data_IF_023359211816
#
_entry.id   IF_023359211816
#
_cell.length_a   1.000
_cell.length_b   1.000
_cell.length_c   1.000
_cell.angle_alpha   90.00
_cell.angle_beta   90.00
_cell.angle_gamma   90.00
#
_symmetry.space_group_name_H-M   'P 1'
#
loop_
_entity.id
_entity.type
_entity.pdbx_description
1 polymer ?
#
# COMPACT_ATOMS: atom_id res chain seq x y z
N UNK A 1 -24.08 9.39 18.60
CA UNK A 1 -22.70 9.62 18.08
C UNK A 1 -22.71 9.09 16.20
N UNK A 2 -22.34 9.77 15.58
CA UNK A 2 -22.35 9.43 13.83
C UNK A 2 -20.85 8.59 13.62
N UNK A 3 -21.23 7.35 13.07
CA UNK A 3 -20.52 6.43 13.13
C UNK A 3 -19.85 6.84 11.28
N UNK A 4 -18.81 6.88 11.33
CA UNK A 4 -17.71 7.33 9.54
C UNK A 4 -16.85 6.15 9.26
N UNK A 5 -16.67 6.09 8.44
CA UNK A 5 -15.13 5.48 7.47
C UNK A 5 -15.14 6.84 6.63
N UNK A 6 -13.22 6.92 7.29
CA UNK A 6 -13.09 7.53 6.04
C UNK A 6 -12.36 6.50 4.67
N UNK A 7 -12.91 6.58 3.43
CA UNK A 7 -12.30 5.94 2.85
C UNK A 7 -10.91 6.57 2.13
N UNK A 8 -9.14 5.72 1.88
CA UNK A 8 -8.13 6.38 1.39
C UNK A 8 -7.94 5.86 0.34
N UNK A 9 -8.12 6.90 -0.71
CA UNK A 9 -7.54 5.56 -1.46
C UNK A 9 -5.94 5.85 -1.83
N UNK A 10 -5.15 4.23 -2.09
CA UNK A 10 -3.68 4.64 -2.11
C UNK A 10 -3.58 4.26 -3.28
N UNK A 11 -4.41 4.49 -4.36
CA UNK A 11 -4.28 3.92 -6.11
C UNK A 11 -3.75 5.31 -6.69
N UNK A 12 -2.95 5.09 -7.82
CA UNK A 12 -3.03 5.75 -8.92
C UNK A 12 -4.30 6.25 -9.50
N UNK A 13 -5.19 5.68 -9.35
CA UNK A 13 -6.41 5.52 -10.23
C UNK A 13 -7.42 5.71 -9.36
N UNK A 14 -8.98 7.07 -9.46
CA UNK A 14 -9.91 6.69 -8.75
C UNK A 14 -10.49 5.52 -8.19
N UNK A 15 -11.13 5.55 -7.17
CA UNK A 15 -11.59 4.17 -6.85
C UNK A 15 -12.97 4.71 -6.82
N UNK A 16 -13.78 3.41 -6.79
CA UNK A 16 -15.46 3.75 -6.36
C UNK A 16 -16.03 2.31 -5.17
N UNK A 17 -16.32 3.27 -4.25
CA UNK A 17 -16.52 2.17 -3.34
C UNK A 17 -18.12 2.34 -3.05
N UNK A 18 -18.62 1.26 -3.28
CA UNK A 18 -20.02 1.03 -2.87
C UNK A 18 -19.97 0.30 -1.36
N UNK A 19 -21.48 0.73 -0.44
CA UNK A 19 -21.95 0.52 0.95
C UNK A 19 -22.77 0.09 0.83
N UNK A 20 -22.99 -1.38 1.22
CA UNK A 20 -23.98 -2.49 0.97
C UNK A 20 -24.63 -2.70 2.33
N UNK A 21 -25.99 -2.06 2.85
CA UNK A 21 -26.37 -2.62 4.04
C UNK A 21 -26.63 -4.17 4.36
N UNK A 22 -26.84 -4.34 5.53
CA UNK A 22 -26.81 -5.68 5.39
C UNK A 22 -28.44 -5.94 5.46
N UNK A 23 -29.13 -6.29 5.19
CA UNK A 23 -30.95 -6.35 4.83
C UNK A 23 -32.16 -7.67 5.67
N UNK A 24 -30.98 -8.69 6.01
CA UNK A 24 -31.52 -10.24 6.31
C UNK A 24 -30.63 -11.18 6.80
N UNK A 25 -30.50 -12.35 6.49
CA UNK A 25 -29.67 -13.38 7.03
C UNK A 25 -29.42 -14.00 5.65
N UNK A 26 -28.34 -14.25 5.20
CA UNK A 26 -27.41 -15.18 4.65
C UNK A 26 -27.39 -14.74 2.91
N UNK A 27 -28.20 -13.48 2.85
CA UNK A 27 -27.53 -13.14 1.30
C UNK A 27 -26.80 -11.61 1.36
N UNK A 28 -25.73 -11.06 0.56
CA UNK A 28 -25.64 -9.84 0.66
C UNK A 28 -26.46 -9.04 -0.39
N UNK A 29 -26.77 -8.31 -0.22
CA UNK A 29 -27.59 -6.52 -1.14
C UNK A 29 -26.85 -6.60 -2.08
N UNK A 30 -27.05 -6.56 -3.08
CA UNK A 30 -26.61 -6.08 -4.36
C UNK A 30 -26.87 -4.68 -4.57
N UNK A 31 -27.32 -3.83 -3.84
CA UNK A 31 -28.03 -2.50 -4.21
C UNK A 31 -27.24 -1.77 -2.94
N UNK A 32 -26.12 -0.63 -3.50
CA UNK A 32 -25.30 0.00 -2.42
C UNK A 32 -26.30 1.17 -2.58
N UNK A 33 -26.77 0.91 -0.93
CA UNK A 33 -27.21 2.53 0.13
C UNK A 33 -25.95 3.79 -0.57
N UNK A 34 -25.19 3.81 -0.33
CA UNK A 34 -23.81 4.44 -1.05
C UNK A 34 -22.98 4.33 -2.01
N UNK A 35 -22.42 5.00 -3.26
CA UNK A 35 -21.72 4.45 -3.90
C UNK A 35 -20.49 6.33 -3.86
N UNK A 36 -19.35 5.93 -3.15
CA UNK A 36 -18.27 7.08 -2.85
C UNK A 36 -16.98 6.92 -4.41
N UNK A 37 -17.14 8.25 -5.21
CA UNK A 37 -15.67 8.10 -5.78
C UNK A 37 -14.15 9.06 -5.16
N UNK A 38 -13.55 8.32 -4.90
CA UNK A 38 -12.47 8.65 -4.72
C UNK A 38 -11.30 8.94 -5.08
N UNK A 39 -10.68 10.21 -5.74
CA UNK A 39 -9.73 10.78 -6.34
C UNK A 39 -8.55 9.71 -6.01
N UNK A 40 -7.36 9.84 -7.10
CA UNK A 40 -6.02 8.95 -6.48
C UNK A 40 -5.40 9.86 -5.67
N UNK A 41 -4.92 8.84 -4.65
CA UNK A 41 -4.06 9.52 -3.23
C UNK A 41 -4.89 10.41 -2.64
N UNK A 42 -6.26 10.34 -3.09
CA UNK A 42 -7.50 11.29 -2.08
C UNK A 42 -7.95 10.21 -1.00
N UNK A 43 -9.06 10.95 0.20
CA UNK A 43 -10.05 10.43 1.22
C UNK A 43 -11.32 10.86 0.74
N UNK A 44 -12.31 10.37 1.14
CA UNK A 44 -13.82 10.66 1.58
C UNK A 44 -14.39 10.09 2.57
N UNK A 45 -14.45 10.73 3.50
CA UNK A 45 -15.71 10.69 4.99
C UNK A 45 -16.99 9.91 4.34
N UNK A 46 -17.38 8.87 4.79
CA UNK A 46 -18.85 8.38 4.57
C UNK A 46 -19.01 8.39 6.55
N UNK A 47 -20.49 9.44 6.53
CA UNK A 47 -21.13 9.22 7.98
C UNK A 47 -22.16 8.11 7.48
N UNK A 48 -22.16 6.92 8.52
CA UNK A 48 -23.40 6.60 8.50
C UNK A 48 -24.21 6.16 10.01
N UNK A 49 -24.92 5.66 9.91
CA UNK A 49 -25.98 5.57 11.03
C UNK A 49 -25.18 4.32 12.04
N UNK A 50 -26.24 5.02 13.00
CA UNK A 50 -25.56 3.74 14.04
C UNK A 50 -25.67 2.41 14.55
N UNK A 51 -25.08 1.89 14.81
CA UNK A 51 -25.17 0.18 14.37
C UNK A 51 -25.12 -0.39 13.06
N UNK A 52 -24.88 0.56 11.86
CA UNK A 52 -24.75 -0.09 10.73
C UNK A 52 -23.51 -1.18 10.65
N UNK A 53 -24.28 -2.24 9.75
CA UNK A 53 -23.85 -3.49 9.62
C UNK A 53 -23.84 -3.72 7.92
N UNK A 54 -22.52 -3.74 7.54
CA UNK A 54 -22.88 -4.42 5.99
C UNK A 54 -21.52 -4.63 5.51
N UNK A 55 -21.25 -4.88 4.34
CA UNK A 55 -20.14 -5.08 3.58
C UNK A 55 -19.44 -3.76 3.09
N UNK A 56 -18.30 -3.21 2.43
CA UNK A 56 -17.48 -2.37 1.46
C UNK A 56 -17.04 -2.78 0.73
N UNK A 57 -17.36 -2.52 -0.61
CA UNK A 57 -16.62 -3.18 -1.25
C UNK A 57 -16.22 -1.66 -2.44
N UNK A 58 -14.90 -2.59 -3.42
CA UNK A 58 -14.34 -2.12 -4.41
C UNK A 58 -15.24 -2.27 -5.49
N UNK A 59 -15.57 -1.35 -6.28
CA UNK A 59 -16.30 -1.39 -7.57
C UNK A 59 -15.28 -1.75 -8.22
N UNK A 60 -15.04 -2.92 -9.03
CA UNK A 60 -14.30 -2.50 -10.60
C UNK A 60 -15.39 -3.15 -11.94
N UNK A 61 -16.21 -3.71 -11.59
CA UNK A 61 -17.49 -3.88 -12.10
C UNK A 61 -18.67 -3.81 -11.44
N UNK A 62 -19.45 -5.30 -11.62
CA UNK A 62 -20.99 -5.59 -10.80
C UNK A 62 -21.07 -5.71 -9.39
N UNK A 63 -21.76 -5.25 -8.66
CA UNK A 63 -21.85 -5.29 -6.89
C UNK A 63 -21.69 -6.74 -6.61
N UNK A 64 -21.75 -7.78 -8.57
CA UNK A 64 -21.79 -9.32 -7.59
C UNK A 64 -20.50 -9.89 -8.17
N UNK A 65 -19.59 -9.24 -8.60
CA UNK A 65 -18.08 -9.79 -9.83
C UNK A 65 -17.43 -9.69 -8.40
N UNK A 66 -16.42 -10.41 -8.62
CA UNK A 66 -15.07 -10.46 -7.68
C UNK A 66 -14.45 -9.48 -7.34
N UNK A 67 -14.68 -9.51 -5.83
CA UNK A 67 -13.82 -8.49 -5.47
C UNK A 67 -13.47 -8.58 -4.24
N UNK A 68 -12.84 -7.84 -3.84
CA UNK A 68 -12.22 -7.59 -1.96
C UNK A 68 -13.67 -7.09 -1.12
N UNK A 69 -13.93 -7.36 -0.02
CA UNK A 69 -15.10 -7.31 0.43
C UNK A 69 -14.49 -6.41 1.92
N UNK A 70 -15.02 -5.58 2.70
CA UNK A 70 -14.26 -5.38 3.96
C UNK A 70 -15.42 -4.84 4.51
N UNK A 71 -15.80 -6.04 5.97
CA UNK A 71 -16.91 -5.95 6.06
C UNK A 71 -16.69 -5.04 8.02
N UNK A 72 -17.83 -4.94 8.14
CA UNK A 72 -17.80 -4.17 9.31
C UNK A 72 -19.18 -4.25 9.62
N UNK A 73 -19.55 -4.07 11.33
CA UNK A 73 -20.46 -4.36 12.20
C UNK A 73 -20.33 -2.72 13.54
N UNK A 74 -20.64 -2.00 13.39
CA UNK A 74 -20.32 -0.83 14.25
C UNK A 74 -21.44 -1.04 15.46
N UNK A 75 -21.25 -0.26 16.56
CA UNK A 75 -22.38 -0.69 17.64
C UNK A 75 -22.64 -1.99 18.47
N UNK A 76 -21.69 -2.93 17.78
CA UNK A 76 -22.22 -4.27 17.79
C UNK A 76 -22.57 -4.83 19.45
N UNK A 77 -21.80 -6.23 19.92
CA UNK A 77 -21.46 -6.41 20.98
C UNK A 77 -20.84 -5.73 21.99
N UNK A 78 -21.28 -5.31 22.96
CA UNK A 78 -20.68 -4.19 24.04
C UNK A 78 -20.72 -3.00 23.14
N UNK A 79 -21.45 -2.61 22.55
CA UNK A 79 -21.10 -1.25 21.93
C UNK A 79 -19.79 -1.02 21.02
N UNK A 80 -18.86 -2.14 20.41
CA UNK A 80 -17.95 -2.22 19.97
C UNK A 80 -18.22 -2.17 18.23
N UNK A 81 -17.15 -1.83 17.75
CA UNK A 81 -17.18 -1.82 16.33
C UNK A 81 -16.43 -3.46 16.12
N UNK A 82 -16.69 -3.97 15.19
CA UNK A 82 -16.29 -4.93 15.07
C UNK A 82 -16.04 -5.24 13.26
N UNK A 83 -15.00 -5.58 13.00
CA UNK A 83 -14.45 -5.54 10.95
C UNK A 83 -13.34 -6.72 11.02
N UNK A 84 -13.65 -7.24 9.39
CA UNK A 84 -12.72 -7.83 8.66
C UNK A 84 -12.27 -7.81 7.12
N UNK A 85 -11.21 -7.80 6.62
CA UNK A 85 -11.12 -8.09 5.19
C UNK A 85 -11.50 -9.73 4.77
N UNK A 86 -12.37 -9.76 3.70
CA UNK A 86 -12.88 -10.91 3.15
C UNK A 86 -12.42 -11.17 1.91
N UNK A 87 -12.14 -12.76 1.64
CA UNK A 87 -11.66 -12.93 0.12
C UNK A 87 -12.02 -13.46 -0.68
N UNK A 88 -13.39 -13.98 0.54
CA UNK A 88 -14.49 -15.20 0.01
C UNK A 88 -14.80 -14.97 -1.35
N UNK A 89 -14.81 -13.65 -1.51
CA UNK A 89 -15.89 -13.30 -2.88
C UNK A 89 -15.36 -12.82 -3.78
N UNK A 90 -13.99 -12.76 -3.88
CA UNK A 90 -12.74 -12.49 -4.86
C UNK A 90 -11.97 -11.69 -4.20
N UNK A 91 -10.86 -11.26 -5.09
CA UNK A 91 -9.84 -10.01 -5.04
C UNK A 91 -9.83 -8.95 -6.35
N UNK A 92 -9.82 -7.99 -5.74
CA UNK A 92 -9.71 -6.79 -6.49
C UNK A 92 -9.11 -5.39 -6.75
N UNK A 93 -8.11 -5.82 -5.63
CA UNK A 93 -7.70 -4.86 -4.63
C UNK A 93 -7.56 -5.05 -3.32
N UNK A 94 -6.22 -4.77 -2.93
CA UNK A 94 -5.96 -4.41 -1.26
C UNK A 94 -6.28 -3.72 -0.62
N UNK A 95 -7.11 -4.25 0.58
CA UNK A 95 -7.55 -3.07 1.60
C UNK A 95 -7.28 -3.26 3.58
N UNK A 96 -6.82 -2.43 3.98
CA UNK A 96 -6.74 -2.03 5.24
C UNK A 96 -7.99 -1.89 5.95
N UNK A 97 -8.40 -1.78 7.13
CA UNK A 97 -9.32 -1.10 8.25
C UNK A 97 -8.43 -1.10 9.03
N UNK A 98 -8.49 0.36 10.12
CA UNK A 98 -7.35 0.84 11.06
C UNK A 98 -8.13 2.17 11.97
N UNK A 99 -8.62 1.50 13.00
CA UNK A 99 -9.06 2.73 14.06
C UNK A 99 -8.04 3.91 14.59
N UNK A 100 -8.89 5.27 14.82
CA UNK A 100 -8.40 6.55 14.52
C UNK A 100 -7.57 6.35 15.74
N UNK A 101 -7.63 5.43 17.09
CA UNK A 101 -7.25 5.14 18.55
C UNK A 101 -6.16 3.95 17.84
N UNK A 102 -5.90 3.83 17.03
CA UNK A 102 -5.04 2.59 16.67
C UNK A 102 -5.32 1.01 17.45
N UNK A 103 -5.97 1.10 18.03
CA UNK A 103 -6.79 -0.60 18.24
C UNK A 103 -7.37 -1.56 17.41
N UNK A 104 -7.43 -1.42 16.31
CA UNK A 104 -7.96 -2.06 15.40
C UNK A 104 -7.13 -2.15 14.74
N UNK A 105 -6.05 -2.83 13.92
CA UNK A 105 -6.43 -3.04 12.23
C UNK A 105 -6.08 -4.35 11.61
N UNK A 106 -6.93 -4.81 10.52
CA UNK A 106 -7.01 -5.46 10.00
C UNK A 106 -6.74 -5.47 8.38
N UNK A 107 -6.40 -6.47 7.94
CA UNK A 107 -6.64 -6.76 6.34
C UNK A 107 -5.17 -6.74 5.97
N UNK A 108 -4.58 -6.69 4.47
CA UNK A 108 -3.40 -6.67 3.71
C UNK A 108 -3.05 -5.62 2.82
N UNK A 109 -2.04 -5.16 2.72
CA UNK A 109 -1.47 -4.22 1.99
C UNK A 109 -0.56 -4.76 0.42
N UNK A 110 -0.62 -5.93 0.89
CA UNK A 110 0.15 -6.65 -0.53
C UNK A 110 -0.91 -6.89 -1.84
N UNK A 111 -0.18 -7.22 -2.54
CA UNK A 111 -0.98 -6.97 -3.73
C UNK A 111 -0.64 -8.81 -4.13
N UNK A 112 -2.11 -9.66 -4.18
CA UNK A 112 -3.07 -10.50 -4.34
C UNK A 112 -2.74 -11.09 -5.62
N UNK A 113 -2.79 -10.79 -6.55
CA UNK A 113 -3.12 -10.65 -8.46
C UNK A 113 -1.38 -11.12 -9.26
N UNK A 114 -0.06 -9.79 -8.72
CA UNK A 114 0.94 -10.69 -9.74
C UNK A 114 0.92 -11.89 -9.28
N UNK A 115 1.53 -12.54 -8.04
CA UNK A 115 2.08 -13.99 -8.07
C UNK A 115 0.76 -14.97 -8.17
N UNK A 116 -0.59 -14.58 -8.12
CA UNK A 116 -1.40 -15.65 -8.16
C UNK A 116 -1.42 -16.31 -9.43
N UNK A 117 -1.35 -17.87 -9.18
CA UNK A 117 -1.32 -18.37 -9.85
C UNK A 117 -2.20 -18.03 -11.84
N UNK A 118 -2.00 -18.78 -12.44
CA UNK A 118 -2.50 -17.83 -13.88
C UNK A 118 -4.11 -18.59 -13.95
N UNK A 119 -4.35 -19.88 -13.48
CA UNK A 119 -5.48 -20.72 -12.99
C UNK A 119 -7.06 -19.92 -12.49
N UNK A 120 -6.34 -19.13 -11.31
CA UNK A 120 -7.17 -18.21 -10.56
C UNK A 120 -6.92 -16.65 -10.90
N UNK A 121 -6.69 -15.95 -12.12
CA UNK A 121 -6.93 -15.06 -12.58
C UNK A 121 -7.80 -14.70 -13.37
N UNK A 122 -8.87 -14.17 -13.67
CA UNK A 122 -9.99 -14.11 -13.86
C UNK A 122 -9.94 -12.47 -14.34
N UNK A 123 -11.40 -12.50 -15.43
CA UNK A 123 -11.90 -11.08 -16.15
C UNK A 123 -13.07 -11.08 -14.98
N UNK A 124 -13.60 -9.61 -14.46
CA UNK A 124 -14.87 -9.54 -13.79
C UNK A 124 -15.75 -8.97 -15.10
N UNK A 125 -17.03 -8.96 -14.91
CA UNK A 125 -18.25 -8.39 -16.04
C UNK A 125 -17.85 -7.27 -16.65
N UNK A 126 -17.05 -6.50 -16.53
CA UNK A 126 -16.37 -4.97 -17.27
C UNK A 126 -14.84 -5.33 -18.23
N UNK A 127 -14.38 -6.88 -17.69
CA UNK A 127 -13.17 -7.04 -18.21
C UNK A 127 -11.73 -6.66 -17.29
N UNK A 128 -11.81 -6.06 -16.16
CA UNK A 128 -10.87 -6.05 -15.37
C UNK A 128 -10.31 -6.86 -15.17
N UNK A 129 -8.96 -7.28 -14.75
CA UNK A 129 -8.35 -8.35 -13.50
C UNK A 129 -8.92 -8.38 -12.41
N UNK A 130 -9.34 -9.58 -12.30
CA UNK A 130 -9.55 -9.76 -10.67
C UNK A 130 -8.96 -11.05 -9.97
N UNK A 131 -8.70 -11.91 -9.03
CA UNK A 131 -8.39 -13.25 -8.17
C UNK A 131 -9.70 -13.67 -8.05
N UNK A 132 -10.24 -15.15 -8.38
CA UNK A 132 -11.68 -15.60 -8.38
C UNK A 132 -11.65 -15.86 -6.99
N UNK A 133 -12.99 -16.35 -6.62
CA UNK A 133 -13.53 -16.27 -5.29
C UNK A 133 -12.62 -17.94 -4.41
N UNK A 134 -12.30 -17.71 -3.44
CA UNK A 134 -12.17 -18.50 -2.63
C UNK A 134 -13.58 -19.45 -2.76
N UNK A 135 -14.69 -18.63 -2.39
CA UNK A 135 -15.58 -19.47 -2.52
C UNK A 135 -17.14 -18.69 -3.03
N UNK A 136 -17.45 -19.18 -4.70
CA UNK A 136 -18.22 -18.40 -5.52
C UNK A 136 -19.77 -18.62 -5.05
N UNK A 137 -20.92 -18.02 -5.66
CA UNK A 137 -22.31 -18.04 -4.81
C UNK A 137 -22.98 -19.31 -4.89
N UNK A 138 -22.46 -20.37 -5.62
CA UNK A 138 -22.34 -21.90 -5.75
C UNK A 138 -22.06 -22.62 -4.22
N UNK A 139 -21.35 -21.80 -3.70
CA UNK A 139 -20.98 -22.23 -2.12
C UNK A 139 -19.32 -23.74 -2.21
N UNK A 140 -19.31 -23.85 -3.72
CA UNK A 140 -18.24 -24.79 -3.84
C UNK A 140 -16.59 -24.07 -3.36
N UNK A 141 -15.77 -24.28 -2.46
CA UNK A 141 -14.81 -23.74 -1.67
C UNK A 141 -13.48 -24.68 -2.86
N UNK A 142 -12.93 -23.56 -2.97
CA UNK A 142 -11.36 -23.40 -3.64
C UNK A 142 -10.13 -23.33 -2.93
N UNK A 143 -9.91 -25.00 -2.32
CA UNK A 143 -8.90 -24.94 -1.32
C UNK A 143 -7.51 -24.60 -1.67
N UNK A 144 -7.09 -24.81 -2.98
CA UNK A 144 -5.98 -24.21 -3.70
C UNK A 144 -5.46 -23.02 -3.18
N UNK A 145 -7.05 -21.87 -4.15
CA UNK A 145 -6.55 -20.51 -3.70
C UNK A 145 -6.36 -20.31 -1.90
N UNK A 146 -7.28 -20.79 -1.61
CA UNK A 146 -6.86 -20.53 0.09
C UNK A 146 -6.15 -20.94 0.74
N UNK A 147 -5.34 -22.36 0.08
CA UNK A 147 -3.75 -22.29 0.77
C UNK A 147 -2.92 -21.15 -0.18
N UNK A 148 -3.13 -20.96 -1.61
CA UNK A 148 -2.28 -19.71 -2.20
C UNK A 148 -2.65 -18.25 -0.82
N UNK A 149 -3.82 -17.80 -0.53
CA UNK A 149 -4.04 -16.70 0.19
C UNK A 149 -3.54 -16.76 1.98
N UNK A 150 -3.19 -17.91 2.59
CA UNK A 150 -2.91 -18.08 3.61
C UNK A 150 -1.02 -18.40 3.77
N UNK A 151 -0.56 -18.18 2.88
CA UNK A 151 0.83 -18.00 2.81
C UNK A 151 1.27 -16.24 1.93
N UNK A 152 0.40 -15.21 2.06
CA UNK A 152 0.52 -13.84 1.46
C UNK A 152 -0.17 -13.44 2.19
N UNK A 153 -1.54 -13.63 3.08
CA UNK A 153 -1.63 -12.74 4.03
C UNK A 153 -1.56 -13.26 5.64
N UNK A 154 -1.66 -12.24 6.71
CA UNK A 154 -0.88 -13.12 7.88
C UNK A 154 -1.83 -13.36 8.78
N UNK A 155 -1.91 -14.60 9.23
CA UNK A 155 -2.67 -14.83 10.41
C UNK A 155 -3.96 -14.25 10.94
N UNK A 156 -4.88 -13.95 10.19
CA UNK A 156 -5.87 -13.03 11.35
C UNK A 156 -6.28 -11.81 10.40
N UNK A 157 -5.40 -11.90 9.25
CA UNK A 157 -5.48 -10.98 8.57
C UNK A 157 -6.37 -10.87 7.73
N UNK A 158 -6.95 -11.88 7.18
CA UNK A 158 -8.24 -12.26 5.79
C UNK A 158 -8.65 -13.31 6.34
N UNK A 159 -10.57 -13.13 6.00
CA UNK A 159 -11.39 -14.09 6.10
C UNK A 159 -11.51 -14.54 5.28
N UNK A 160 -10.71 -15.58 4.35
CA UNK A 160 -10.20 -16.67 3.96
C UNK A 160 -11.65 -18.27 3.11
N UNK A 161 -12.32 -18.09 4.28
CA UNK A 161 -13.28 -19.38 4.74
C UNK A 161 -14.13 -18.86 6.13
N UNK A 162 -15.74 -19.75 5.02
CA UNK A 162 -17.17 -18.93 6.51
C UNK A 162 -16.91 -19.14 8.17
N UNK A 163 -15.74 -19.80 8.60
CA UNK A 163 -15.30 -19.93 9.77
C UNK A 163 -14.04 -19.44 10.01
N UNK A 164 -13.69 -18.57 9.75
CA UNK A 164 -12.35 -17.54 9.59
C UNK A 164 -12.55 -16.61 11.10
N UNK A 165 -12.82 -16.64 11.48
CA UNK A 165 -13.62 -15.84 12.82
C UNK A 165 -12.48 -14.86 13.80
N UNK A 166 -11.35 -15.97 13.39
CA UNK A 166 -10.25 -14.93 14.10
C UNK A 166 -9.48 -13.88 13.69
N UNK A 167 -10.33 -13.60 12.45
CA UNK A 167 -9.77 -12.44 11.99
C UNK A 167 -10.62 -11.36 11.78
N UNK A 168 -11.41 -11.67 12.17
CA UNK A 168 -12.55 -10.15 13.27
C UNK A 168 -11.95 -9.31 14.08
N UNK A 169 -11.65 -8.39 14.19
CA UNK A 169 -11.24 -7.79 14.94
C UNK A 169 -12.08 -6.58 15.74
N UNK A 170 -12.04 -6.07 16.94
CA UNK A 170 -12.92 -5.28 17.54
C UNK A 170 -11.92 -3.93 18.25
N UNK A 171 -12.75 -2.95 18.03
CA UNK A 171 -12.43 -1.81 18.67
C UNK A 171 -13.47 -0.78 19.46
N UNK A 172 -13.48 -0.32 20.57
CA UNK A 172 -14.52 0.72 20.92
C UNK A 172 -14.82 1.93 19.93
N UNK A 173 -14.03 2.07 18.98
CA UNK A 173 -13.85 3.52 18.10
C UNK A 173 -15.28 3.35 17.03
N UNK A 174 -15.50 4.24 16.90
CA UNK A 174 -16.66 4.58 16.05
C UNK A 174 -16.29 5.84 14.50
N UNK A 175 -14.69 5.43 14.15
CA UNK A 175 -13.87 5.98 13.59
C UNK A 175 -13.01 5.71 12.79
N UNK A 176 -13.75 4.99 11.50
CA UNK A 176 -12.89 3.86 11.16
C UNK A 176 -11.66 4.34 9.79
N UNK A 177 -10.84 4.22 9.60
CA UNK A 177 -10.26 4.55 8.14
C UNK A 177 -9.88 3.18 6.92
N UNK A 178 -10.42 3.25 5.91
CA UNK A 178 -10.42 2.18 5.30
C UNK A 178 -9.33 2.69 4.30
N UNK A 179 -8.16 2.15 4.55
CA UNK A 179 -7.36 2.16 3.08
C UNK A 179 -7.58 0.93 2.20
N UNK A 180 -7.60 1.79 0.51
CA UNK A 180 -7.68 0.52 -0.23
C UNK A 180 -6.52 0.79 -2.14
N UNK A 181 -6.36 -0.20 -2.23
CA UNK A 181 -5.22 -0.82 -3.13
C UNK A 181 -5.71 -1.26 -4.49
N UNK A 182 -4.90 -0.43 -5.90
CA UNK A 182 -5.09 -1.19 -6.61
C UNK A 182 -4.75 -2.36 -6.58
N UNK A 183 -4.74 -3.92 -7.47
CA UNK A 183 -3.90 -4.78 -7.83
C UNK A 183 -2.80 -3.91 -8.84
N UNK A 184 -2.04 -4.74 -8.67
CA UNK A 184 -0.69 -4.79 -9.58
C UNK A 184 -0.85 -5.53 -10.65
N UNK A 185 -1.61 -5.51 -11.86
CA UNK A 185 -2.01 -6.41 -13.12
C UNK A 185 -0.64 -5.57 -13.91
N UNK A 186 -0.17 -7.00 -14.81
CA UNK A 186 0.57 -7.12 -15.60
C UNK A 186 0.12 -6.29 -17.29
N UNK A 187 -0.63 -5.68 -17.25
CA UNK A 187 -1.60 -5.04 -18.41
C UNK A 187 -0.29 -4.11 -18.91
N UNK A 188 -0.18 -3.96 -20.22
CA UNK A 188 0.82 -3.32 -20.74
C UNK A 188 -0.04 -2.35 -21.33
N UNK A 189 -0.97 -1.20 -20.33
CA UNK A 189 -0.97 -0.16 -20.45
C UNK A 189 -0.26 0.53 -21.03
N UNK A 190 -0.03 1.51 -21.70
CA UNK A 190 0.83 2.65 -22.39
C UNK A 190 0.48 3.21 -21.47
N UNK A 191 1.90 2.98 -19.87
CA UNK A 191 1.97 3.99 -19.49
C UNK A 191 2.39 5.48 -19.85
N UNK A 192 1.18 6.35 -19.97
CA UNK A 192 1.41 7.64 -19.27
C UNK A 192 1.90 7.51 -17.96
N UNK A 193 3.07 7.13 -17.71
CA UNK A 193 3.77 7.70 -16.16
C UNK A 193 2.79 8.80 -15.50
N UNK A 194 1.09 8.64 -14.95
CA UNK A 194 1.03 9.61 -13.69
C UNK A 194 1.73 8.81 -12.66
N UNK A 195 3.33 9.34 -12.93
CA UNK A 195 4.43 9.54 -11.75
C UNK A 195 3.63 10.76 -11.05
N UNK A 196 3.28 10.11 -10.07
CA UNK A 196 3.14 11.30 -8.83
C UNK A 196 4.68 11.46 -8.64
N UNK A 197 5.49 12.59 -8.98
CA UNK A 197 6.35 13.42 -8.20
C UNK A 197 6.35 14.17 -6.88
N UNK A 198 6.91 14.26 -6.09
CA UNK A 198 7.34 14.83 -5.21
C UNK A 198 8.26 15.41 -5.14
N UNK A 199 8.99 16.95 -4.84
CA UNK A 199 9.97 17.07 -4.91
C UNK A 199 10.54 17.24 -3.21
N UNK A 200 11.29 16.73 -2.89
CA UNK A 200 11.88 16.61 -1.11
C UNK A 200 13.16 16.90 -1.09
N UNK A 201 14.14 16.83 -0.06
CA UNK A 201 15.04 16.58 0.38
C UNK A 201 15.25 15.14 1.16
N UNK A 202 16.08 14.34 1.58
CA UNK A 202 16.48 13.60 2.32
C UNK A 202 16.91 13.38 3.60
N UNK A 203 17.09 13.19 4.75
CA UNK A 203 17.77 13.54 5.89
C UNK A 203 18.07 12.76 6.36
N UNK A 204 19.23 12.49 6.71
CA UNK A 204 19.99 11.02 7.84
C UNK A 204 19.55 11.24 9.47
N UNK A 205 18.63 10.18 9.54
CA UNK A 205 18.94 10.18 11.23
C UNK A 205 20.04 9.74 12.09
N UNK A 206 21.12 9.26 10.94
CA UNK A 206 22.62 9.22 11.91
C UNK A 206 23.03 10.33 11.82
N UNK A 207 23.00 11.96 11.22
CA UNK A 207 23.47 12.83 11.74
C UNK A 207 22.95 14.26 12.09
N UNK A 208 21.46 14.04 11.59
CA UNK A 208 20.70 15.11 11.20
C UNK A 208 21.29 15.82 9.51
N UNK A 209 21.90 15.01 8.75
CA UNK A 209 22.26 16.01 7.62
C UNK A 209 21.78 15.29 6.18
N UNK A 210 21.52 16.67 5.54
CA UNK A 210 20.91 16.20 4.41
C UNK A 210 22.32 14.82 3.26
N UNK A 211 21.10 13.98 2.28
CA UNK A 211 22.10 13.43 1.29
C UNK A 211 21.98 13.81 0.42
N UNK A 212 23.15 14.80 -0.32
CA UNK A 212 23.91 15.17 -1.33
C UNK A 212 24.41 14.32 -2.22
N UNK A 213 23.70 14.74 -3.35
CA UNK A 213 24.78 14.32 -5.25
C UNK A 213 25.83 14.76 -5.11
N UNK A 214 26.87 14.95 -4.78
CA UNK A 214 28.13 15.35 -4.41
C UNK A 214 29.08 15.47 -6.22
N UNK A 215 29.43 16.62 -6.32
CA UNK A 215 30.34 16.63 -7.33
C UNK A 215 29.31 16.81 -8.87
N UNK A 216 28.37 17.11 -8.70
CA UNK A 216 27.23 17.45 -9.47
C UNK A 216 26.47 15.52 -9.84
N UNK A 217 26.29 15.21 -8.87
CA UNK A 217 25.29 13.82 -8.93
C UNK A 217 26.85 12.87 -9.55
N UNK A 218 27.94 12.76 -9.53
CA UNK A 218 28.83 12.63 -10.53
C UNK A 218 29.57 11.65 -9.12
N UNK A 219 29.35 11.59 -7.78
CA UNK A 219 29.60 11.09 -6.62
C UNK A 219 28.94 9.95 -6.02
N UNK A 220 29.34 9.07 -5.41
CA UNK A 220 28.04 8.74 -4.27
C UNK A 220 27.45 9.45 -3.50
N UNK A 221 26.57 9.19 -3.41
CA UNK A 221 25.48 10.07 -2.43
C UNK A 221 25.99 9.99 -0.62
N UNK A 222 26.07 11.11 -0.17
CA UNK A 222 26.33 11.08 0.92
C UNK A 222 25.83 12.50 2.21
N UNK A 223 25.81 11.76 3.37
CA UNK A 223 24.74 12.04 4.14
C UNK A 223 25.49 14.17 4.81
N UNK A 224 25.76 14.04 3.61
CA UNK A 224 27.17 15.35 4.53
C UNK A 224 26.86 17.10 4.44
N UNK A 225 25.59 17.47 4.48
CA UNK A 225 25.34 18.90 4.48
C UNK A 225 24.23 19.11 5.69
N UNK A 226 24.36 20.52 5.75
CA UNK A 226 23.49 21.09 6.84
C UNK A 226 22.45 21.63 6.23
N UNK A 227 22.67 22.38 5.27
CA UNK A 227 20.97 23.06 4.39
C UNK A 227 20.84 22.32 3.13
N UNK A 228 20.00 22.39 2.77
CA UNK A 228 19.31 21.54 1.05
C UNK A 228 19.70 22.78 -0.31
N UNK A 229 20.06 22.17 -1.02
CA UNK A 229 20.12 23.28 -2.03
C UNK A 229 19.82 22.07 -3.37
N UNK A 230 20.48 22.80 -4.50
CA UNK A 230 20.04 21.79 -5.50
C UNK A 230 20.69 20.30 -5.52
N UNK A 231 21.52 20.32 -5.23
CA UNK A 231 22.33 18.61 -4.78
C UNK A 231 21.93 18.08 -3.57
N UNK A 232 21.09 18.37 -2.85
CA UNK A 232 20.65 17.92 -1.98
C UNK A 232 19.00 17.38 -1.99
N UNK A 233 18.18 17.79 -3.15
CA UNK A 233 16.81 18.22 -4.13
C UNK A 233 16.21 17.24 -4.50
N UNK A 234 15.75 16.19 -4.91
CA UNK A 234 15.59 15.00 -5.39
C UNK A 234 14.03 14.92 -5.66
N UNK A 235 13.69 14.41 -6.98
CA UNK A 235 12.26 14.30 -7.13
C UNK A 235 12.16 12.50 -6.17
N UNK A 236 10.83 12.52 -5.44
CA UNK A 236 10.65 10.87 -5.56
C UNK A 236 9.62 10.51 -6.02
N UNK A 237 10.03 9.76 -7.06
CA UNK A 237 8.66 9.09 -7.95
C UNK A 237 8.13 8.14 -7.60
N UNK A 238 6.78 8.22 -7.35
CA UNK A 238 6.65 7.02 -6.91
C UNK A 238 6.27 6.22 -7.89
N UNK A 239 6.67 4.72 -8.34
CA UNK A 239 6.56 3.76 -9.13
C UNK A 239 5.27 2.91 -8.82
N UNK A 240 5.33 1.30 -8.59
CA UNK A 240 3.83 0.88 -8.25
C UNK A 240 4.04 0.20 -6.60
N UNK A 241 2.80 0.98 -5.83
CA UNK A 241 2.73 0.60 -4.78
C UNK A 241 4.17 1.41 -3.92
N UNK A 242 4.74 0.06 -3.22
CA UNK A 242 5.63 0.78 -2.17
C UNK A 242 6.85 1.44 -2.96
N UNK A 243 7.21 1.05 -4.52
CA UNK A 243 8.47 1.12 -4.68
C UNK A 243 8.63 2.57 -5.46
N UNK A 244 9.57 2.87 -5.18
CA UNK A 244 9.72 4.51 -5.42
C UNK A 244 11.44 4.54 -6.52
N UNK A 245 11.68 5.39 -7.16
CA UNK A 245 12.60 6.41 -7.74
C UNK A 245 13.48 7.54 -7.52
N UNK A 246 14.41 7.55 -7.08
CA UNK A 246 14.51 8.87 -6.92
C UNK A 246 15.36 9.91 -8.32
N UNK A 247 15.31 10.77 -8.32
CA UNK A 247 16.22 11.50 -9.60
C UNK A 247 16.89 13.02 -8.99
N UNK A 248 18.06 13.26 -9.16
CA UNK A 248 18.39 14.04 -8.33
C UNK A 248 18.54 15.18 -9.76
N UNK A 249 18.30 16.55 -8.89
CA UNK A 249 18.35 18.08 -8.99
C UNK A 249 19.53 17.86 -9.66
N UNK A 250 20.51 17.85 -8.79
CA UNK A 250 22.01 18.06 -9.43
C UNK A 250 22.27 17.81 -10.81
N UNK A 251 21.71 16.68 -11.10
CA UNK A 251 22.33 16.47 -13.09
C UNK A 251 21.12 15.98 -13.48
N UNK A 252 19.92 15.35 -12.98
CA UNK A 252 17.99 15.42 -13.77
C UNK A 252 18.57 13.64 -14.12
N UNK A 253 19.60 12.73 -13.08
CA UNK A 253 19.44 11.03 -13.33
C UNK A 253 19.31 10.69 -12.12
N UNK A 254 18.46 9.56 -12.31
CA UNK A 254 18.47 8.54 -11.42
C UNK A 254 19.63 8.22 -10.72
N UNK A 255 18.99 7.81 -9.08
CA UNK A 255 20.14 7.17 -8.08
C UNK A 255 19.95 5.77 -8.51
N UNK A 256 21.14 5.16 -8.64
CA UNK A 256 21.38 3.97 -8.84
C UNK A 256 21.95 3.04 -8.02
N UNK A 257 21.20 1.60 -7.59
CA UNK A 257 22.37 1.17 -6.38
C UNK A 257 23.25 0.36 -7.48
N UNK A 258 24.15 0.32 -7.00
CA UNK A 258 25.58 0.14 -7.96
C UNK A 258 25.88 -1.43 -7.72
N UNK A 259 26.50 -2.10 -8.79
CA UNK A 259 27.08 -3.51 -8.24
C UNK A 259 25.99 -4.35 -8.01
N UNK A 260 24.33 -4.17 -8.72
CA UNK A 260 23.20 -4.74 -7.79
C UNK A 260 22.73 -4.18 -6.48
N UNK A 261 23.15 -3.44 -6.12
CA UNK A 261 22.82 -3.07 -4.68
C UNK A 261 24.08 -2.90 -3.80
N UNK A 262 25.21 -4.06 -4.04
CA UNK A 262 26.21 -4.48 -3.18
C UNK A 262 27.62 -3.16 -3.31
N UNK A 263 26.96 -2.17 -3.86
CA UNK A 263 28.17 -1.15 -3.93
C UNK A 263 27.07 0.35 -3.60
N UNK A 264 28.05 1.55 -3.39
CA UNK A 264 27.58 2.77 -3.30
C UNK A 264 25.91 3.17 -4.12
N UNK A 265 25.14 3.99 -3.74
CA UNK A 265 24.31 5.08 -4.32
C UNK A 265 25.18 5.93 -5.21
N UNK A 266 24.73 6.13 -6.57
CA UNK A 266 25.33 7.11 -7.52
C UNK A 266 23.98 7.72 -8.45
N UNK A 267 23.67 9.07 -8.60
CA UNK A 267 22.93 9.43 -9.50
C UNK A 267 23.44 9.45 -10.73
N UNK A 268 23.48 8.57 -11.77
CA UNK A 268 24.33 8.21 -13.15
C UNK A 268 23.31 7.77 -14.19
N UNK A 269 22.27 7.47 -13.69
CA UNK A 269 20.83 6.36 -14.87
C UNK A 269 20.29 7.85 -15.65
N UNK A 270 19.74 7.48 -16.72
CA UNK A 270 18.67 8.08 -17.74
C UNK A 270 17.66 7.57 -17.94
N UNK A 271 17.44 6.17 -16.99
CA UNK A 271 16.22 5.42 -17.05
C UNK A 271 16.07 4.55 -16.20
N UNK A 272 14.91 4.45 -15.13
CA UNK A 272 14.40 3.53 -14.35
C UNK A 272 14.67 2.02 -14.64
N UNK A 273 14.98 1.07 -14.15
CA UNK A 273 14.51 0.09 -14.27
C UNK A 273 15.38 -0.43 -12.98
N UNK A 274 16.15 -1.80 -12.42
CA UNK A 274 15.46 -2.87 -11.20
C UNK A 274 16.79 -1.79 -9.88
N UNK A 275 17.50 -1.51 -10.58
CA UNK A 275 18.95 -0.83 -9.79
C UNK A 275 18.72 0.76 -9.50
N UNK A 276 17.58 1.27 -9.61
CA UNK A 276 17.18 2.77 -9.91
C UNK A 276 15.93 2.40 -9.14
N UNK A 277 15.25 1.42 -8.63
CA UNK A 277 14.33 0.90 -7.95
C UNK A 277 14.04 0.99 -7.01
N UNK A 278 13.47 1.96 -5.63
CA UNK A 278 13.96 1.19 -4.19
C UNK A 278 12.95 1.10 -3.75
N UNK A 279 12.53 0.28 -2.75
CA UNK A 279 11.29 -0.19 -2.06
C UNK A 279 11.56 0.77 -0.65
N UNK A 280 10.58 1.30 -0.41
CA UNK A 280 9.90 2.64 0.61
C UNK A 280 9.49 1.68 1.57
N UNK A 281 9.94 1.74 2.95
CA UNK A 281 8.86 1.18 3.74
C UNK A 281 8.94 2.58 5.13
N UNK A 282 7.70 2.31 5.86
CA UNK A 282 7.50 3.64 6.30
C UNK A 282 7.94 2.90 8.35
N UNK A 283 8.21 3.90 8.80
CA UNK A 283 8.90 3.33 10.04
C UNK A 283 8.24 4.67 11.00
N UNK A 284 6.83 5.20 10.44
CA UNK A 284 5.88 5.86 11.23
C UNK A 284 6.76 7.07 11.47
N UNK A 285 6.18 8.24 12.09
CA UNK A 285 6.05 9.61 12.11
C UNK A 285 7.13 10.36 11.35
N UNK A 286 6.77 9.92 9.92
CA UNK A 286 7.16 10.42 8.88
C UNK A 286 8.94 9.61 8.57
N UNK A 287 9.17 8.79 9.30
CA UNK A 287 10.60 8.58 8.99
C UNK A 287 10.35 7.38 8.05
N UNK A 288 10.99 6.64 7.35
CA UNK A 288 11.06 6.16 6.22
C UNK A 288 12.64 5.25 5.86
N UNK A 289 12.65 4.02 5.62
CA UNK A 289 13.83 3.08 5.19
C UNK A 289 13.76 2.86 3.62
N UNK A 290 14.65 2.69 2.82
CA UNK A 290 14.87 2.13 1.49
C UNK A 290 15.39 0.86 1.44
N UNK A 291 15.34 0.29 0.78
CA UNK A 291 15.26 -1.07 0.35
C UNK A 291 15.61 -0.88 -1.04
N UNK A 292 17.34 -1.73 -1.31
CA UNK A 292 17.55 -1.90 -2.78
C UNK A 292 17.38 -3.16 -3.29
N UNK A 293 17.91 -3.09 -4.50
CA UNK A 293 17.50 -4.52 -5.48
C UNK A 293 18.08 -5.82 -4.82
N UNK A 294 19.05 -5.65 -3.77
CA UNK A 294 19.69 -6.61 -2.99
C UNK A 294 18.90 -7.18 -1.96
N UNK A 295 17.36 -6.37 -2.00
CA UNK A 295 16.47 -6.71 -0.64
C UNK A 295 17.52 -6.09 1.05
N UNK A 296 18.57 -5.22 0.83
CA UNK A 296 19.36 -4.53 2.22
C UNK A 296 18.75 -3.42 1.98
N UNK A 297 18.54 -2.67 3.02
CA UNK A 297 18.26 -1.44 3.23
C UNK A 297 19.36 -0.41 3.52
N UNK A 298 19.79 0.52 2.99
CA UNK A 298 20.39 1.65 2.69
C UNK A 298 20.71 1.94 3.76
N UNK A 299 22.13 2.51 3.93
CA UNK A 299 22.93 2.70 5.09
C UNK A 299 23.47 3.91 5.16
N UNK A 300 23.63 4.87 5.94
CA UNK A 300 24.78 5.90 6.06
C UNK A 300 25.47 5.90 7.14
N UNK A 301 26.69 5.01 6.25
CA UNK A 301 27.40 4.38 7.21
C UNK A 301 28.53 5.49 7.85
N UNK A 302 28.62 5.09 8.57
CA UNK A 302 30.21 6.13 9.79
C UNK A 302 29.09 7.24 9.91
N UNK A 303 28.46 6.96 10.79
CA UNK A 303 27.30 8.13 11.34
C UNK A 303 27.35 9.18 9.95
N UNK A 304 27.06 8.43 8.87
CA UNK A 304 26.84 9.65 7.64
C UNK A 304 27.67 10.27 6.83
N UNK A 305 28.78 9.78 7.53
CA UNK A 305 30.42 10.76 6.87
C UNK A 305 30.67 9.47 5.76
N UNK A 306 30.03 8.78 5.55
CA UNK A 306 30.34 8.06 4.27
C UNK A 306 29.45 7.97 3.02
N UNK A 307 29.63 6.99 2.25
CA UNK A 307 28.34 6.47 0.90
C UNK A 307 27.80 5.91 2.08
N UNK A 308 26.45 6.03 1.17
CA UNK A 308 25.11 5.36 1.61
C UNK A 308 25.07 3.80 0.61
N UNK A 309 25.26 3.07 1.36
CA UNK A 309 25.25 2.07 0.83
C UNK A 309 23.85 0.74 1.20
N UNK A 310 23.30 -0.23 0.06
CA UNK A 310 22.68 -0.83 0.86
C UNK A 310 23.53 -2.41 1.26
N UNK A 311 23.64 -1.96 2.53
CA UNK A 311 24.23 -3.18 3.23
C UNK A 311 23.61 -3.67 4.28
N UNK A 312 22.33 -3.23 5.20
CA UNK A 312 21.83 -3.91 6.04
C UNK A 312 20.49 -4.77 6.21
N UNK A 313 20.66 -5.73 7.26
CA UNK A 313 19.37 -6.50 6.98
C UNK A 313 18.57 -6.28 7.84
N UNK A 314 18.67 -5.66 8.49
CA UNK A 314 17.48 -5.13 9.86
C UNK A 314 18.04 -3.21 9.85
N UNK A 315 16.65 -2.26 10.27
CA UNK A 315 16.66 -0.78 10.40
C UNK A 315 16.92 -0.35 11.66
N UNK A 316 18.10 0.64 11.97
CA UNK A 316 17.84 1.60 12.55
C UNK A 316 18.29 2.54 12.66
N UNK A 317 18.76 3.17 13.52
CA UNK A 317 18.91 4.55 13.03
C UNK A 317 19.46 5.20 11.68
N UNK A 318 20.56 4.28 11.43
CA UNK A 318 21.42 4.85 10.44
C UNK A 318 20.93 3.95 8.99
N UNK A 319 20.13 3.09 9.16
CA UNK A 319 18.78 3.14 7.55
C UNK A 319 17.69 3.81 7.89
N UNK A 320 17.17 5.00 8.77
CA UNK A 320 16.16 5.60 8.67
C UNK A 320 16.66 7.08 8.25
N UNK A 321 15.03 7.54 7.45
CA UNK A 321 16.09 8.25 6.85
C UNK A 321 14.05 9.54 6.93
N UNK A 322 14.34 11.03 7.35
CA UNK A 322 13.32 12.53 6.88
C UNK A 322 13.41 12.57 6.03
N UNK A 323 12.05 12.49 5.11
CA UNK A 323 11.66 12.80 3.93
C UNK A 323 11.06 14.05 3.94
N UNK A 324 11.78 15.16 3.82
CA UNK A 324 11.06 16.68 3.96
C UNK A 324 10.89 16.89 2.52
N UNK A 325 9.89 17.61 2.33
CA UNK A 325 9.11 18.17 1.12
C UNK A 325 9.73 19.87 0.80
N UNK A 326 9.84 20.04 -0.46
CA UNK A 326 10.32 21.49 -0.96
C UNK A 326 9.12 21.84 -1.11
#
# INVERSE_FOLDING_TARGET
>A
MSNSINVINRSPKTIRIGFFKNRGPYQPSFDAEKIVEVQPHGNQSVILEHGWEGRIQKLSGAANDPATWAEIHFNAWQNMTFADISLIRGYNGSMVFTSSDGTLRTGMTGDLWTDAPNKFKIKDSQGNDVVAPTEPYTGERNDELVAYYRRKVTEGNGYLIPDDHGSSHGTGDTHINLEVYEIKSNTNENITTETSSRVITIRSNANGQFVCADNAGNSPLIANRDAPSTWETFDLITLNGDNVALKSHANGQYVCAENAGNSSLIANRTSISSWETFRIVDRGNGKVAFIAVNRKYVCADNFGNSELIANRTTVDTWETFDLVPQ
#
